data_IF_993674794907
#
_entry.id   IF_993674794907
#
_cell.length_a   1.000
_cell.length_b   1.000
_cell.length_c   1.000
_cell.angle_alpha   90.00
_cell.angle_beta   90.00
_cell.angle_gamma   90.00
#
_symmetry.space_group_name_H-M   'P 1'
#
loop_
_entity.id
_entity.type
_entity.pdbx_description
1 polymer ?
#
# COMPACT_ATOMS: atom_id res chain seq x y z
N UNK A 1 -25.43 -32.13 -33.74
CA UNK A 1 -24.00 -32.62 -33.65
C UNK A 1 -23.79 -34.08 -32.04
N UNK A 2 -23.19 -34.87 -32.00
CA UNK A 2 -22.92 -36.00 -31.25
C UNK A 2 -22.24 -35.20 -29.82
N UNK A 3 -23.15 -35.46 -28.85
CA UNK A 3 -22.90 -34.92 -27.74
C UNK A 3 -21.46 -35.39 -27.25
N UNK A 4 -20.66 -36.51 -27.55
CA UNK A 4 -19.72 -36.78 -27.94
C UNK A 4 -18.35 -35.77 -28.53
N UNK A 5 -18.63 -35.16 -29.04
CA UNK A 5 -17.31 -33.99 -30.13
C UNK A 5 -17.70 -33.19 -29.45
N UNK A 6 -18.44 -32.61 -28.97
CA UNK A 6 -18.91 -31.51 -28.37
C UNK A 6 -18.28 -31.72 -26.75
N UNK A 7 -18.33 -32.79 -26.14
CA UNK A 7 -17.15 -33.02 -25.43
C UNK A 7 -15.69 -33.14 -25.29
N UNK A 8 -15.37 -33.48 -26.26
CA UNK A 8 -14.03 -33.76 -26.67
C UNK A 8 -13.44 -32.56 -27.03
N UNK A 9 -13.86 -31.77 -27.55
CA UNK A 9 -13.98 -29.85 -27.87
C UNK A 9 -13.58 -29.20 -26.56
N UNK A 10 -14.36 -29.39 -25.82
CA UNK A 10 -14.56 -28.72 -24.58
C UNK A 10 -13.37 -29.12 -23.77
N UNK A 11 -12.73 -30.47 -24.14
CA UNK A 11 -11.78 -31.26 -23.14
C UNK A 11 -10.43 -30.08 -23.73
N UNK A 12 -10.46 -30.45 -24.93
CA UNK A 12 -9.24 -30.02 -25.84
C UNK A 12 -9.10 -28.45 -25.45
N UNK A 13 -9.78 -27.65 -25.25
CA UNK A 13 -9.81 -25.84 -24.94
C UNK A 13 -9.40 -26.17 -23.95
N UNK A 14 -10.12 -27.02 -22.98
CA UNK A 14 -8.97 -26.84 -21.61
C UNK A 14 -7.78 -27.22 -21.08
N UNK A 15 -7.25 -28.03 -21.81
CA UNK A 15 -5.95 -28.00 -22.48
C UNK A 15 -4.65 -27.28 -22.52
N UNK A 16 -5.51 -26.82 -23.98
CA UNK A 16 -5.05 -25.39 -24.82
C UNK A 16 -4.72 -24.29 -24.08
N UNK A 17 -6.07 -23.68 -23.07
CA UNK A 17 -6.01 -22.71 -22.41
C UNK A 17 -4.80 -22.60 -20.96
N UNK A 18 -4.53 -24.37 -20.46
CA UNK A 18 -3.63 -24.58 -19.39
C UNK A 18 -2.66 -24.44 -20.28
N UNK A 19 -2.02 -24.73 -21.70
CA UNK A 19 -1.00 -25.06 -21.61
C UNK A 19 -0.20 -22.99 -21.91
N UNK A 20 -1.36 -22.32 -22.67
CA UNK A 20 -1.26 -21.10 -22.72
C UNK A 20 -1.20 -19.97 -21.40
N UNK A 21 -1.35 -20.61 -20.67
CA UNK A 21 -2.01 -19.89 -19.31
C UNK A 21 -2.69 -19.18 -19.07
N UNK A 22 -3.77 -19.49 -19.86
CA UNK A 22 -4.95 -18.82 -19.69
C UNK A 22 -6.24 -19.17 -18.84
N UNK A 23 -6.17 -19.42 -17.39
CA UNK A 23 -6.83 -20.40 -16.45
C UNK A 23 -8.03 -19.61 -16.41
N UNK A 24 -8.62 -18.08 -16.15
CA UNK A 24 -9.72 -17.58 -17.06
C UNK A 24 -10.39 -18.04 -17.92
N UNK A 25 -10.08 -17.74 -18.85
CA UNK A 25 -10.79 -18.46 -20.52
C UNK A 25 -11.28 -20.31 -20.65
N UNK A 26 -9.91 -20.79 -19.86
CA UNK A 26 -10.44 -22.14 -19.32
C UNK A 26 -12.02 -22.67 -18.60
N UNK A 27 -11.89 -21.74 -17.47
CA UNK A 27 -12.83 -21.79 -16.92
C UNK A 27 -14.59 -20.98 -17.01
N UNK A 28 -14.53 -19.75 -17.93
CA UNK A 28 -15.30 -19.13 -18.09
C UNK A 28 -15.59 -19.23 -19.85
N UNK A 29 -15.22 -20.07 -20.41
CA UNK A 29 -15.26 -20.00 -21.76
C UNK A 29 -17.06 -20.80 -22.30
N UNK A 30 -16.74 -22.00 -21.43
CA UNK A 30 -18.33 -22.23 -22.24
C UNK A 30 -19.71 -21.25 -21.38
N UNK A 31 -19.45 -20.92 -20.66
CA UNK A 31 -20.61 -19.80 -19.92
C UNK A 31 -20.74 -18.23 -20.82
N UNK A 32 -19.71 -18.24 -21.14
CA UNK A 32 -19.54 -16.56 -22.32
C UNK A 32 -19.97 -17.32 -23.55
N UNK A 33 -19.70 -18.50 -23.89
CA UNK A 33 -20.40 -18.94 -25.57
C UNK A 33 -22.12 -18.86 -25.34
N UNK A 34 -22.46 -19.52 -24.48
CA UNK A 34 -24.07 -19.47 -23.82
C UNK A 34 -24.92 -18.23 -23.90
N UNK A 35 -23.57 -16.95 -23.14
CA UNK A 35 -24.19 -15.63 -23.30
C UNK A 35 -24.35 -14.91 -24.90
N UNK A 36 -23.00 -14.97 -25.36
CA UNK A 36 -22.91 -15.20 -26.57
C UNK A 36 -23.75 -15.09 -27.54
N UNK A 37 -24.07 -16.72 -27.34
CA UNK A 37 -25.50 -17.08 -28.51
C UNK A 37 -26.55 -16.31 -28.22
N UNK A 38 -26.70 -16.51 -26.72
CA UNK A 38 -28.10 -15.91 -26.46
C UNK A 38 -28.43 -14.31 -27.17
N UNK A 39 -27.09 -13.29 -27.03
CA UNK A 39 -27.01 -12.29 -27.01
C UNK A 39 -26.94 -12.03 -28.99
N UNK A 40 -26.69 -13.07 -29.51
CA UNK A 40 -26.27 -13.01 -31.35
C UNK A 40 -25.17 -12.53 -31.37
N UNK A 41 -23.69 -12.37 -30.61
CA UNK A 41 -22.61 -11.37 -30.65
C UNK A 41 -22.28 -12.94 -31.77
N UNK A 42 -21.22 -11.76 -32.54
CA UNK A 42 -20.48 -12.04 -33.41
C UNK A 42 -18.96 -12.82 -32.71
N UNK A 43 -18.43 -13.83 -33.62
CA UNK A 43 -17.30 -14.81 -33.42
C UNK A 43 -16.35 -13.65 -32.74
N UNK A 44 -15.82 -12.92 -33.44
CA UNK A 44 -14.65 -11.75 -32.51
C UNK A 44 -15.11 -10.80 -31.45
N UNK A 45 -16.22 -10.13 -31.66
CA UNK A 45 -16.46 -9.92 -30.15
C UNK A 45 -16.76 -11.23 -29.21
N UNK A 46 -17.18 -12.30 -29.33
CA UNK A 46 -17.16 -13.65 -28.35
C UNK A 46 -15.45 -13.61 -27.66
N UNK A 47 -14.69 -13.54 -28.42
CA UNK A 47 -13.45 -13.61 -28.40
C UNK A 47 -12.46 -12.73 -27.59
N UNK A 48 -13.04 -10.94 -27.96
CA UNK A 48 -12.69 -10.05 -26.97
C UNK A 48 -13.02 -10.29 -25.88
N UNK A 49 -14.13 -11.01 -25.47
CA UNK A 49 -15.07 -10.64 -24.14
C UNK A 49 -14.29 -11.78 -23.10
N UNK A 50 -13.52 -12.84 -24.21
CA UNK A 50 -13.06 -13.76 -23.46
C UNK A 50 -11.56 -13.46 -23.34
N UNK A 51 -11.03 -12.87 -24.12
CA UNK A 51 -9.65 -12.24 -23.50
C UNK A 51 -9.66 -11.09 -22.35
N UNK A 52 -10.44 -10.35 -22.49
CA UNK A 52 -10.89 -9.07 -21.84
C UNK A 52 -10.98 -9.92 -20.13
N UNK A 53 -11.82 -10.92 -20.20
CA UNK A 53 -12.15 -11.70 -18.64
C UNK A 53 -10.49 -12.09 -18.27
N UNK A 54 -9.77 -13.02 -18.79
CA UNK A 54 -8.57 -13.35 -18.72
C UNK A 54 -7.53 -11.98 -18.31
N UNK A 55 -7.50 -10.82 -18.59
CA UNK A 55 -6.82 -9.60 -18.71
C UNK A 55 -7.51 -9.31 -17.44
N UNK A 56 -8.56 -8.90 -17.43
CA UNK A 56 -9.10 -8.39 -15.89
C UNK A 56 -8.79 -9.35 -14.52
N UNK A 57 -8.81 -10.80 -14.81
CA UNK A 57 -8.95 -11.56 -13.74
C UNK A 57 -7.17 -11.35 -13.42
N UNK A 58 -6.61 -11.21 -14.29
CA UNK A 58 -4.70 -11.36 -14.27
C UNK A 58 -4.54 -9.85 -13.01
N UNK A 59 -5.25 -9.00 -13.55
CA UNK A 59 -4.76 -7.24 -12.79
C UNK A 59 -5.20 -7.76 -11.12
N UNK A 60 -6.48 -8.14 -11.06
CA UNK A 60 -7.23 -8.38 -10.18
C UNK A 60 -6.21 -9.36 -9.36
N UNK A 61 -5.50 -10.08 -9.72
CA UNK A 61 -4.60 -11.53 -8.75
C UNK A 61 -3.37 -10.56 -9.32
N UNK A 62 -2.90 -9.62 -9.86
CA UNK A 62 -1.01 -8.64 -9.66
C UNK A 62 -1.60 -7.53 -8.53
N UNK A 63 -3.13 -7.16 -8.50
CA UNK A 63 -2.87 -6.19 -7.56
C UNK A 63 -3.56 -6.90 -6.28
N UNK A 64 -3.94 -8.22 -5.81
CA UNK A 64 -4.32 -8.91 -4.98
C UNK A 64 -2.83 -9.06 -4.41
N UNK A 65 -1.97 -9.50 -4.89
CA UNK A 65 -0.67 -10.01 -4.80
C UNK A 65 0.15 -8.87 -4.21
N UNK A 66 0.08 -7.68 -4.69
CA UNK A 66 0.99 -6.72 -4.18
C UNK A 66 0.56 -5.74 -3.10
N UNK A 67 -0.88 -6.05 -2.39
CA UNK A 67 -1.44 -5.61 -1.56
C UNK A 67 -0.61 -6.82 -0.22
N UNK A 68 -0.90 -8.23 -0.71
CA UNK A 68 -0.18 -9.25 0.00
C UNK A 68 1.01 -8.47 0.52
N UNK A 69 2.08 -8.67 -0.65
CA UNK A 69 3.21 -8.26 -0.66
C UNK A 69 3.89 -7.12 0.36
N UNK A 70 2.81 -6.40 -0.15
CA UNK A 70 2.89 -5.04 1.16
C UNK A 70 3.09 -5.26 2.24
N UNK A 71 2.59 -6.20 3.26
CA UNK A 71 2.44 -6.33 4.43
C UNK A 71 1.94 -5.20 5.27
N UNK A 72 0.67 -4.83 4.89
CA UNK A 72 -0.22 -3.92 5.86
C UNK A 72 -0.17 -4.88 6.83
N UNK A 73 -0.96 -4.21 8.40
CA UNK A 73 -1.00 -4.66 9.30
C UNK A 73 -2.53 -5.04 9.27
N UNK A 74 -3.42 -4.46 8.57
CA UNK A 74 -4.65 -4.66 8.52
C UNK A 74 -4.86 -3.53 7.07
N UNK A 75 -4.99 -4.43 5.79
CA UNK A 75 -5.23 -4.11 5.00
C UNK A 75 -6.92 -2.50 5.23
N UNK A 76 -6.86 -1.46 4.64
CA UNK A 76 -7.69 -0.31 5.23
C UNK A 76 -7.67 0.89 3.84
N UNK A 77 -8.81 0.95 3.18
CA UNK A 77 -8.75 1.84 2.13
C UNK A 77 -9.12 3.10 2.06
N UNK A 78 -9.58 4.05 1.32
CA UNK A 78 -9.29 5.67 1.22
C UNK A 78 -11.13 5.26 1.13
N UNK A 79 -11.55 4.42 0.50
CA UNK A 79 -13.27 4.14 0.53
C UNK A 79 -13.06 4.19 2.64
N UNK A 80 -12.90 3.87 3.34
CA UNK A 80 -13.69 3.41 4.48
C UNK A 80 -12.71 4.15 5.21
N UNK A 81 -12.20 5.03 5.05
CA UNK A 81 -11.60 6.53 5.13
C UNK A 81 -13.00 7.41 6.08
N UNK A 82 -13.80 7.92 6.77
CA UNK A 82 -14.77 8.59 6.92
C UNK A 82 -14.36 10.25 7.24
N UNK A 83 -14.06 10.93 5.90
CA UNK A 83 -13.59 11.71 6.31
C UNK A 83 -14.50 13.28 6.95
N UNK A 84 -15.70 12.74 7.12
CA UNK A 84 -16.84 13.84 7.42
C UNK A 84 -17.06 13.96 8.95
N UNK A 85 -15.57 12.85 9.53
CA UNK A 85 -15.73 12.42 10.83
C UNK A 85 -14.56 13.00 11.55
N UNK A 86 -13.88 13.48 10.03
CA UNK A 86 -12.13 13.68 10.11
C UNK A 86 -12.16 15.40 9.58
N UNK A 87 -12.89 15.94 9.88
CA UNK A 87 -12.96 17.37 8.76
C UNK A 87 -11.41 18.80 8.44
N UNK A 88 -10.64 18.02 9.92
CA UNK A 88 -9.21 18.79 9.66
C UNK A 88 -8.70 17.81 8.87
N UNK A 89 -8.49 17.13 8.21
CA UNK A 89 -8.22 16.24 7.16
C UNK A 89 -8.79 17.03 6.00
N UNK A 90 -7.91 17.23 5.00
CA UNK A 90 -7.78 17.89 3.46
C UNK A 90 -8.33 16.67 2.77
N UNK A 91 -9.56 16.03 2.81
CA UNK A 91 -9.88 15.07 1.63
C UNK A 91 -9.40 15.15 0.44
N UNK A 92 -9.70 16.56 -0.26
CA UNK A 92 -9.61 17.20 -2.01
C UNK A 92 -7.66 16.41 -1.85
N UNK A 93 -7.17 16.85 -0.78
CA UNK A 93 -5.48 16.79 -0.88
C UNK A 93 -5.31 15.47 -1.01
N UNK A 94 -5.75 14.31 0.05
CA UNK A 94 -6.19 13.03 0.01
C UNK A 94 -6.08 12.68 -0.88
N UNK A 95 -7.04 12.88 -1.94
CA UNK A 95 -7.75 12.16 -3.19
C UNK A 95 -6.86 12.63 -4.31
N UNK A 96 -5.92 13.70 -4.30
CA UNK A 96 -5.46 14.04 -5.44
C UNK A 96 -3.69 13.32 -4.94
N UNK A 97 -3.39 12.89 -3.67
CA UNK A 97 -2.29 12.32 -3.87
C UNK A 97 -2.57 10.73 -4.06
N UNK A 98 -3.82 10.00 -4.09
CA UNK A 98 -4.13 8.87 -4.58
C UNK A 98 -4.04 8.31 -5.73
N UNK A 99 -3.91 9.75 -6.70
CA UNK A 99 -3.42 9.54 -8.01
C UNK A 99 -2.49 9.20 -8.58
N UNK A 100 -1.26 9.10 -7.54
CA UNK A 100 -0.13 8.67 -7.32
C UNK A 100 1.07 9.79 -8.17
N UNK A 101 0.49 10.84 -8.15
CA UNK A 101 1.99 12.05 -8.50
C UNK A 101 2.95 11.98 -8.04
N UNK A 102 2.46 12.04 -6.50
CA UNK A 102 3.89 11.59 -5.43
C UNK A 102 5.01 10.80 -5.92
N UNK A 103 4.25 9.64 -6.10
CA UNK A 103 5.40 8.58 -6.65
C UNK A 103 6.04 8.69 -7.57
N UNK A 104 5.92 9.74 -8.40
CA UNK A 104 6.86 10.17 -9.86
C UNK A 104 7.52 11.14 -9.47
N UNK A 105 6.96 11.73 -8.84
CA UNK A 105 7.99 12.55 -8.29
C UNK A 105 9.19 12.59 -7.12
N UNK A 106 8.87 11.31 -6.66
CA UNK A 106 9.42 10.88 -5.50
C UNK A 106 9.68 11.78 -4.33
N UNK A 107 8.37 12.54 -3.91
CA UNK A 107 7.86 13.16 -3.01
C UNK A 107 7.25 12.54 -1.51
N UNK A 108 7.72 13.18 -0.57
CA UNK A 108 7.37 12.11 0.76
C UNK A 108 5.70 12.38 1.11
N UNK A 109 5.71 11.67 1.67
CA UNK A 109 4.25 12.63 2.43
C UNK A 109 4.53 11.99 3.83
N UNK A 110 3.56 12.99 5.04
CA UNK A 110 4.11 12.89 6.55
C UNK A 110 2.76 13.54 7.27
N UNK A 111 2.12 12.14 7.80
CA UNK A 111 0.83 12.32 8.26
C UNK A 111 1.87 12.68 10.21
N UNK A 112 1.09 13.37 10.47
CA UNK A 112 1.32 13.95 11.38
C UNK A 112 -0.11 13.97 12.92
N UNK A 113 0.22 14.02 14.02
CA UNK A 113 -0.97 14.01 14.73
C UNK A 113 -1.35 13.11 15.56
N UNK A 114 -1.76 13.42 16.80
CA UNK A 114 -2.34 12.66 17.92
C UNK A 114 -2.71 10.80 17.67
N UNK A 115 -2.58 10.06 18.58
CA UNK A 115 -3.00 8.57 18.55
C UNK A 115 -4.30 8.42 18.53
N UNK A 116 -4.63 7.72 17.43
CA UNK A 116 -5.79 7.03 16.98
C UNK A 116 -6.75 8.56 15.94
N UNK A 117 -5.93 9.11 15.62
CA UNK A 117 -6.43 10.42 14.79
C UNK A 117 -6.82 9.83 13.17
N UNK A 118 -6.37 8.77 12.53
CA UNK A 118 -6.49 8.04 11.21
C UNK A 118 -4.86 7.98 10.45
N UNK A 119 -3.80 8.45 10.93
CA UNK A 119 -2.50 8.31 10.20
C UNK A 119 -2.13 7.02 9.46
N UNK A 120 -2.65 5.95 10.51
CA UNK A 120 -2.21 4.27 10.07
C UNK A 120 -3.35 3.89 8.95
N UNK A 121 -4.29 4.71 9.11
CA UNK A 121 -5.40 4.05 7.99
C UNK A 121 -4.78 5.39 6.43
N UNK A 122 -4.89 6.20 6.68
CA UNK A 122 -4.58 6.68 5.21
C UNK A 122 -3.52 6.70 4.78
N UNK A 123 -2.19 6.13 5.49
CA UNK A 123 -1.11 5.31 4.96
C UNK A 123 -1.29 4.27 4.42
N UNK A 124 -1.85 3.72 5.01
CA UNK A 124 -2.70 1.77 4.17
C UNK A 124 -3.25 2.55 3.40
N UNK A 125 -4.14 3.20 3.60
CA UNK A 125 -5.01 3.91 1.96
C UNK A 125 -4.13 4.34 0.85
N UNK A 126 -3.27 5.25 1.09
CA UNK A 126 -2.41 5.91 -0.07
C UNK A 126 -1.57 4.32 -0.66
N UNK A 127 -1.36 3.83 0.31
CA UNK A 127 0.12 2.33 0.12
C UNK A 127 -1.20 1.29 -1.20
N UNK A 128 -2.33 1.24 -0.38
CA UNK A 128 -3.43 0.50 -1.08
C UNK A 128 -3.71 1.04 -2.47
N UNK A 129 -3.99 2.41 -2.63
CA UNK A 129 -3.84 2.72 -3.52
C UNK A 129 -2.15 2.78 -5.00
N UNK A 130 -1.16 3.20 -4.57
CA UNK A 130 -0.14 2.73 -4.76
C UNK A 130 0.17 1.10 -5.58
N UNK A 131 -0.19 -0.08 -4.90
CA UNK A 131 -0.29 -1.21 -5.01
C UNK A 131 -1.92 -1.38 -6.66
N UNK A 132 -2.94 -0.79 -6.18
CA UNK A 132 -3.38 -0.47 -7.00
C UNK A 132 -2.93 -0.27 -8.90
N UNK A 133 -1.90 0.89 -8.47
CA UNK A 133 -1.38 1.43 -9.83
C UNK A 133 0.32 0.67 -10.26
N UNK A 134 -0.14 -0.85 -9.61
CA UNK A 134 1.07 -1.86 -9.68
C UNK A 134 2.03 -1.43 -9.39
N UNK A 135 2.70 -0.21 -8.09
CA UNK A 135 3.97 -0.33 -7.39
C UNK A 135 4.11 -1.05 -6.82
N UNK A 136 5.47 -1.41 -6.42
CA UNK A 136 6.16 -2.55 -5.22
C UNK A 136 5.92 -1.38 -4.11
N UNK A 137 4.71 -1.77 -3.07
CA UNK A 137 4.72 -1.26 -1.83
C UNK A 137 5.22 -2.07 -0.42
N UNK A 138 6.34 -1.72 0.78
CA UNK A 138 5.83 -2.15 1.75
C UNK A 138 5.81 -1.03 2.75
N UNK A 139 4.95 -1.88 3.94
CA UNK A 139 4.70 -1.36 5.02
C UNK A 139 5.45 -1.94 6.17
N UNK A 140 5.80 -1.05 7.12
CA UNK A 140 6.64 -1.39 7.99
C UNK A 140 6.38 -0.59 9.18
N UNK A 141 6.54 -0.67 10.72
CA UNK A 141 6.77 0.38 12.08
C UNK A 141 8.38 0.85 11.10
N UNK A 142 8.53 1.89 12.10
CA UNK A 142 9.95 2.34 12.53
C UNK A 142 10.67 1.49 13.08
N UNK A 143 10.13 1.07 14.48
CA UNK A 143 10.77 -0.33 15.04
C UNK A 143 10.86 -1.60 14.38
N UNK A 144 10.46 -1.53 13.51
CA UNK A 144 10.47 -2.77 12.71
C UNK A 144 11.52 -3.01 12.15
N UNK A 145 11.97 -1.91 11.27
CA UNK A 145 12.69 -1.61 10.53
C UNK A 145 13.97 -1.42 11.00
N UNK A 146 14.05 -0.70 12.08
CA UNK A 146 15.25 -0.82 12.82
C UNK A 146 16.21 -1.83 13.28
N UNK A 147 14.95 -2.81 13.88
CA UNK A 147 15.12 -4.13 14.21
C UNK A 147 16.31 -5.17 12.92
N UNK A 148 14.97 -5.03 11.96
CA UNK A 148 15.62 -5.67 10.65
C UNK A 148 17.27 -5.07 10.35
N UNK A 149 17.06 -3.93 10.33
CA UNK A 149 18.58 -3.49 10.14
C UNK A 149 19.61 -3.90 10.93
N UNK A 150 19.73 -3.82 12.30
CA UNK A 150 20.78 -4.18 13.64
C UNK A 150 20.32 -5.74 13.21
N UNK A 151 19.44 -6.37 13.43
CA UNK A 151 19.71 -7.88 12.51
C UNK A 151 20.62 -8.51 11.30
N UNK A 152 20.40 -7.47 10.24
CA UNK A 152 21.13 -7.52 9.37
C UNK A 152 22.65 -7.30 9.27
N UNK A 153 22.52 -5.82 10.47
CA UNK A 153 23.95 -5.48 10.83
C UNK A 153 25.21 -6.67 11.69
N UNK A 154 24.39 -7.65 12.47
CA UNK A 154 25.05 -8.69 13.08
C UNK A 154 25.62 -9.38 12.78
N UNK A 155 24.90 -9.87 11.48
CA UNK A 155 24.56 -11.24 10.57
C UNK A 155 25.68 -10.75 8.95
N UNK A 156 26.50 -9.30 9.23
CA UNK A 156 26.66 -9.07 7.69
C UNK A 156 26.65 -8.99 6.57
N UNK A 157 24.66 -8.50 6.24
CA UNK A 157 23.68 -8.44 5.74
C UNK A 157 23.43 -7.61 5.35
N UNK A 158 24.12 -6.43 5.91
CA UNK A 158 23.37 -4.75 5.94
C UNK A 158 22.90 -4.30 4.34
N UNK A 159 24.01 -4.59 3.11
CA UNK A 159 24.22 -4.19 2.38
C UNK A 159 22.90 -4.35 1.50
N UNK A 160 22.53 -6.07 1.53
CA UNK A 160 21.88 -7.25 1.23
C UNK A 160 20.42 -6.34 1.27
N UNK A 161 20.08 -6.27 3.06
CA UNK A 161 18.42 -5.70 3.73
C UNK A 161 18.44 -4.24 2.61
N UNK A 162 19.56 -3.35 3.04
CA UNK A 162 19.33 -2.15 2.19
C UNK A 162 18.95 -2.31 0.67
N UNK A 163 19.66 -3.01 -0.02
CA UNK A 163 19.62 -3.33 -0.70
C UNK A 163 18.10 -3.80 -1.71
N UNK A 164 17.51 -4.44 -1.11
CA UNK A 164 15.79 -5.49 -0.87
C UNK A 164 14.85 -3.95 -0.65
N UNK A 165 15.26 -3.09 0.38
CA UNK A 165 14.47 -1.43 0.91
C UNK A 165 14.15 -0.81 -0.18
N UNK A 166 15.69 -0.90 -1.13
CA UNK A 166 15.93 0.13 -2.42
C UNK A 166 15.11 -0.11 -3.77
N UNK A 167 14.39 -1.59 -3.54
CA UNK A 167 13.36 -2.13 -4.80
C UNK A 167 11.85 -1.76 -4.47
N UNK A 168 11.68 -1.17 -3.78
CA UNK A 168 10.00 -0.91 -2.89
C UNK A 168 9.95 1.22 -3.93
N UNK A 169 8.69 0.56 -4.93
CA UNK A 169 8.76 2.02 -4.98
C UNK A 169 7.72 3.13 -3.96
N UNK A 170 7.49 2.72 -2.86
CA UNK A 170 6.68 2.93 -2.32
C UNK A 170 7.50 2.57 -0.55
N UNK A 171 7.87 3.12 0.38
CA UNK A 171 7.64 2.38 1.80
C UNK A 171 6.74 3.61 2.53
N UNK A 172 6.24 2.67 3.35
CA UNK A 172 5.37 3.16 4.84
C UNK A 172 5.97 2.88 5.85
N UNK A 173 6.41 3.95 6.72
CA UNK A 173 7.34 3.83 7.48
C UNK A 173 6.21 4.87 8.71
N UNK A 174 5.56 3.11 9.34
CA UNK A 174 4.70 3.90 10.38
C UNK A 174 5.32 4.16 11.55
N UNK A 175 4.96 4.87 13.19
CA UNK A 175 5.12 5.63 13.73
C UNK A 175 6.89 5.96 14.47
N UNK A 176 7.07 6.75 13.07
CA UNK A 176 8.51 6.92 13.28
C UNK A 176 9.14 7.58 14.42
N UNK A 177 8.60 8.26 15.50
CA UNK A 177 9.16 8.62 16.68
C UNK A 177 7.81 8.21 18.02
N UNK A 178 7.87 7.33 17.91
CA UNK A 178 7.17 6.36 19.01
C UNK A 178 8.02 6.03 19.95
N UNK A 179 9.24 5.47 20.12
CA UNK A 179 10.32 5.00 20.80
C UNK A 179 11.53 5.60 20.98
N UNK A 180 12.10 5.96 21.67
CA UNK A 180 13.60 5.98 21.97
C UNK A 180 14.69 5.20 20.69
N UNK A 181 15.32 5.62 20.00
CA UNK A 181 16.43 4.84 19.39
C UNK A 181 17.70 4.48 19.64
N UNK A 182 18.29 3.60 19.61
CA UNK A 182 20.17 3.57 20.00
C UNK A 182 20.42 4.65 18.69
N UNK A 183 21.80 5.38 18.93
CA UNK A 183 22.21 6.29 17.92
C UNK A 183 22.71 4.99 16.24
N UNK A 184 23.16 3.95 16.65
CA UNK A 184 23.48 3.20 15.75
C UNK A 184 22.12 2.60 14.96
N UNK A 185 21.04 2.48 15.32
CA UNK A 185 19.72 2.71 15.41
C UNK A 185 19.12 3.47 13.87
N UNK A 186 19.61 4.68 14.77
CA UNK A 186 19.02 6.49 14.14
C UNK A 186 19.71 6.18 12.99
N UNK A 187 21.02 6.34 12.72
CA UNK A 187 22.14 6.09 11.50
C UNK A 187 21.70 5.12 10.51
N UNK A 188 21.17 4.08 10.40
CA UNK A 188 21.16 2.86 9.95
C UNK A 188 19.71 3.39 9.03
N UNK A 189 18.45 4.00 10.26
CA UNK A 189 17.49 4.90 9.43
C UNK A 189 17.28 5.67 8.35
N UNK A 190 18.66 6.71 9.30
CA UNK A 190 18.84 7.67 8.49
C UNK A 190 19.41 7.52 6.74
N UNK A 191 20.39 6.28 6.64
CA UNK A 191 21.14 5.79 5.64
C UNK A 191 19.43 5.24 4.39
N UNK A 192 19.12 4.73 4.91
CA UNK A 192 17.73 3.96 4.20
C UNK A 192 16.73 5.26 3.91
N UNK A 193 16.44 6.19 4.72
CA UNK A 193 15.92 7.48 4.20
C UNK A 193 16.91 8.51 3.44
N UNK A 194 17.90 8.66 3.61
CA UNK A 194 18.61 9.37 2.34
C UNK A 194 19.04 8.43 1.10
N UNK A 195 18.91 7.19 1.36
CA UNK A 195 19.29 6.65 -0.34
C UNK A 195 18.41 7.03 -0.51
N UNK A 196 17.06 7.13 -0.18
CA UNK A 196 15.50 6.94 -1.03
C UNK A 196 15.12 8.61 -1.38
N UNK A 197 15.27 9.36 -0.80
CA UNK A 197 15.19 10.99 -1.08
C UNK A 197 15.54 11.44 -2.41
N UNK A 198 14.90 11.65 -2.80
CA UNK A 198 14.81 11.76 -4.82
C UNK A 198 14.45 11.32 -5.16
N UNK A 199 14.74 9.32 -5.22
CA UNK A 199 14.74 8.56 -6.00
C UNK A 199 13.37 7.25 -5.71
N UNK A 200 12.51 7.74 -4.34
CA UNK A 200 11.59 7.22 -4.32
C UNK A 200 10.73 7.46 -3.21
N UNK A 201 9.18 7.68 -3.41
CA UNK A 201 8.65 7.99 -2.23
C UNK A 201 8.68 7.32 -1.08
N UNK A 202 7.89 8.12 0.04
CA UNK A 202 7.78 7.71 1.55
C UNK A 202 6.97 8.50 1.78
N UNK A 203 6.18 7.09 2.75
CA UNK A 203 5.28 7.97 3.74
C UNK A 203 5.93 7.86 5.12
N UNK A 204 5.40 8.87 5.97
CA UNK A 204 5.98 8.52 6.98
C UNK A 204 4.58 9.06 7.92
N UNK A 205 4.14 7.93 9.12
CA UNK A 205 3.25 8.60 10.63
C UNK A 205 3.94 8.60 11.70
N UNK A 206 3.77 10.19 12.30
CA UNK A 206 4.39 10.71 13.67
C UNK A 206 3.17 11.21 14.52
N UNK A 207 3.63 10.87 15.89
CA UNK A 207 2.55 11.23 17.31
C UNK A 207 3.36 12.22 17.25
N UNK A 208 4.73 12.82 17.27
CA UNK A 208 5.42 13.89 17.60
C UNK A 208 5.39 15.24 16.63
N UNK A 209 5.83 16.69 16.79
CA UNK A 209 6.02 17.45 15.95
C UNK A 209 7.36 17.22 15.61
N UNK A 210 7.98 17.58 14.43
CA UNK A 210 9.07 18.04 14.68
C UNK A 210 10.53 18.34 15.24
N UNK A 211 9.63 19.44 16.38
CA UNK A 211 10.67 20.45 17.23
C UNK A 211 11.04 18.98 18.58
N UNK A 212 10.26 18.01 18.48
CA UNK A 212 10.08 17.08 19.20
C UNK A 212 11.03 15.87 19.24
N UNK A 213 11.26 15.48 17.83
CA UNK A 213 12.17 14.38 17.32
C UNK A 213 13.61 14.43 18.11
N UNK A 214 13.79 15.55 18.78
CA UNK A 214 14.94 15.62 19.13
C UNK A 214 15.36 14.68 20.39
N UNK A 215 14.30 14.66 20.69
CA UNK A 215 13.92 13.42 22.36
C UNK A 215 14.19 12.28 22.22
N UNK A 216 13.98 11.70 20.65
CA UNK A 216 13.80 10.29 20.20
C UNK A 216 14.98 9.95 19.50
N UNK A 217 15.61 10.69 19.09
CA UNK A 217 16.94 10.67 18.18
C UNK A 217 18.14 11.11 19.42
N UNK A 218 19.22 10.01 19.17
CA UNK A 218 20.70 10.93 20.24
C UNK A 218 21.03 12.11 19.43
N UNK A 219 21.14 11.54 18.32
CA UNK A 219 22.28 13.14 17.67
C UNK A 219 21.36 13.63 17.00
N UNK A 220 21.26 15.63 17.78
CA UNK A 220 20.57 16.62 17.55
C UNK A 220 21.55 16.42 15.80
N UNK A 221 22.16 16.27 15.28
CA UNK A 221 22.41 16.90 13.72
C UNK A 221 21.75 15.74 12.98
N UNK A 222 22.09 14.38 13.63
CA UNK A 222 21.38 13.37 12.65
C UNK A 222 19.98 13.75 12.50
N UNK A 223 19.57 14.36 13.65
CA UNK A 223 17.70 14.15 13.66
C UNK A 223 17.16 15.28 12.56
N UNK A 224 18.44 16.29 12.70
CA UNK A 224 18.32 17.59 11.65
C UNK A 224 18.31 17.35 10.55
N UNK A 225 19.35 16.15 10.14
CA UNK A 225 19.24 16.12 8.51
C UNK A 225 18.34 14.77 8.16
N UNK A 226 18.06 14.23 9.21
CA UNK A 226 16.74 13.43 8.63
C UNK A 226 15.27 14.32 8.59
N UNK A 227 15.19 15.19 9.18
CA UNK A 227 14.38 16.03 8.71
C UNK A 227 14.13 16.78 7.18
N UNK A 228 15.00 17.25 7.85
CA UNK A 228 15.96 18.18 6.27
C UNK A 228 15.33 17.15 5.26
N UNK A 229 15.66 16.04 4.93
CA UNK A 229 15.42 14.94 3.51
C UNK A 229 13.97 14.51 3.96
N UNK A 230 13.32 14.11 5.33
CA UNK A 230 12.40 13.57 5.17
C UNK A 230 10.90 15.03 4.30
N UNK A 231 11.13 16.25 4.85
CA UNK A 231 10.61 17.58 4.73
C UNK A 231 10.58 18.48 3.59
N UNK A 232 11.81 17.96 2.47
CA UNK A 232 12.38 18.71 1.10
C UNK A 232 11.12 17.80 0.69
N UNK A 233 10.33 19.07 -0.31
CA UNK A 233 8.99 18.86 -1.27
C UNK A 233 7.62 18.12 -0.56
N UNK A 234 7.83 18.06 0.83
CA UNK A 234 7.07 16.99 1.42
C UNK A 234 5.45 17.54 1.61
N UNK A 235 4.07 16.73 0.88
CA UNK A 235 3.10 16.77 1.67
C UNK A 235 2.81 16.50 3.10
N UNK A 236 2.62 17.51 3.94
CA UNK A 236 2.67 17.32 5.32
C UNK A 236 1.50 17.91 5.54
N UNK A 237 0.27 16.49 6.67
CA UNK A 237 -0.89 16.33 6.57
C UNK A 237 -1.41 16.31 8.36
N UNK A 238 -2.15 17.05 8.54
CA UNK A 238 -2.04 17.08 10.27
C UNK A 238 -3.45 16.54 10.19
N UNK A 239 -3.65 15.99 10.72
CA UNK A 239 -4.84 14.96 11.30
C UNK A 239 -5.20 15.09 12.52
N UNK A 240 -4.48 16.30 13.19
CA UNK A 240 -5.00 16.36 14.68
C UNK A 240 -4.92 15.91 16.21
N UNK A 241 -5.37 16.44 16.35
CA UNK A 241 -5.68 15.92 18.49
C UNK A 241 -6.71 14.93 19.10
N UNK A 242 -7.51 15.06 17.77
CA UNK A 242 -8.85 14.12 18.56
C UNK A 242 -8.85 12.85 17.90
N UNK A 243 -8.92 11.89 19.08
CA UNK A 243 -8.72 10.04 18.45
C UNK A 243 -10.17 9.89 18.11
N UNK A 244 -10.60 9.32 17.12
CA UNK A 244 -11.80 8.94 16.16
C UNK A 244 -11.86 7.65 17.21
N UNK A 245 -10.70 6.71 17.64
CA UNK A 245 -11.16 5.67 18.57
C UNK A 245 -11.89 5.73 19.81
N UNK A 246 -11.62 6.92 20.29
CA UNK A 246 -12.16 7.20 21.56
C UNK A 246 -13.70 7.89 21.53
N UNK A 247 -13.55 8.70 20.22
CA UNK A 247 -15.20 8.72 20.03
C UNK A 247 -15.88 7.58 20.02
N UNK A 248 -15.91 6.52 18.90
CA UNK A 248 -16.24 5.53 18.57
C UNK A 248 -16.15 4.43 19.91
N UNK A 249 -15.97 4.91 20.68
CA UNK A 249 -15.44 4.11 21.72
C UNK A 249 -17.26 4.56 22.70
N UNK A 250 -16.68 5.66 22.75
CA UNK A 250 -17.71 6.60 23.93
C UNK A 250 -19.18 6.36 23.14
N UNK A 251 -19.73 6.41 21.58
CA UNK A 251 -20.96 6.70 21.24
C UNK A 251 -21.24 4.82 21.46
N UNK A 252 -20.32 3.98 21.11
CA UNK A 252 -20.97 2.34 21.43
C UNK A 252 -21.33 2.30 23.11
N UNK A 253 -21.07 2.69 23.52
CA UNK A 253 -21.38 2.71 25.03
C UNK A 253 -22.74 3.61 25.45
N UNK A 254 -23.18 4.59 24.89
CA UNK A 254 -24.06 5.73 25.20
C UNK A 254 -25.06 4.62 24.19
N UNK A 255 -24.91 4.44 23.08
CA UNK A 255 -26.34 3.34 22.47
C UNK A 255 -26.51 2.30 22.91
N UNK A 256 -25.68 1.21 23.63
CA UNK A 256 -25.73 0.30 24.87
C UNK A 256 -26.73 0.39 25.74
N UNK A 257 -27.06 1.68 26.61
CA UNK A 257 -27.73 2.57 27.75
C UNK A 257 -29.59 2.69 26.91
N UNK A 258 -29.46 2.46 25.83
CA UNK A 258 -31.06 2.74 25.46
C UNK A 258 -31.18 1.25 25.13
#
# INVERSE_FOLDING_TARGET
MSAGIVQVQQSTIRDYTRQLHLPTVGGQFLKLAEEAIQQKQGHVAFLEVLLRAELEERERNAIARRIQEAKFPKVKTLEEFKFEEAPQIPAAQIRNLAEGGYLERSEPIILLGDTGTGKTHLASGLGVEACRQRKRVRFTTAAELVNELIEAKNKNELNRITGRWMRYELIVIDEMAYVAMPESAAEMLFQVISRRAEKAAVIVTTNLPFSEWTTMFPNARLCKAMVDRLTDQAHIIDTGDESYRFRRTLEKKKGIKK
#
